data_IF_843562658097
#
_entry.id   IF_843562658097
#
_cell.length_a   1.000
_cell.length_b   1.000
_cell.length_c   1.000
_cell.angle_alpha   90.00
_cell.angle_beta   90.00
_cell.angle_gamma   90.00
#
_symmetry.space_group_name_H-M   'P 1'
#
loop_
_entity.id
_entity.type
_entity.pdbx_description
1 polymer ?
#
# COMPACT_ATOMS: atom_id res chain seq x y z
N UNK A 1 12.17 4.23 14.31
CA UNK A 1 12.19 2.69 13.36
C UNK A 1 13.69 2.34 12.90
N UNK A 2 13.77 0.99 13.16
CA UNK A 2 14.95 0.67 12.70
C UNK A 2 14.73 0.24 11.40
N UNK A 3 16.31 0.99 10.78
CA UNK A 3 16.15 0.92 9.13
C UNK A 3 16.13 -0.59 8.86
N UNK A 4 15.13 -0.88 8.43
CA UNK A 4 15.38 -2.17 7.72
C UNK A 4 16.15 -2.60 6.42
N UNK A 5 17.04 -2.17 6.21
CA UNK A 5 18.14 -2.41 5.12
C UNK A 5 17.92 -3.71 4.73
N UNK A 6 16.99 -4.00 3.07
CA UNK A 6 17.06 -5.27 2.63
C UNK A 6 18.15 -5.98 2.72
N UNK A 7 18.35 -7.11 2.10
CA UNK A 7 19.42 -8.10 1.91
C UNK A 7 20.19 -7.58 0.80
N UNK A 8 21.84 -7.42 0.82
CA UNK A 8 21.96 -6.67 -0.10
C UNK A 8 22.07 -7.42 -1.71
N UNK A 9 21.98 -7.13 -2.52
CA UNK A 9 21.38 -7.60 -4.10
C UNK A 9 22.96 -8.50 -4.05
N UNK A 10 22.73 -10.34 -4.71
CA UNK A 10 23.92 -10.64 -5.03
C UNK A 10 24.38 -10.56 -6.33
N UNK A 11 26.05 -10.43 -7.02
CA UNK A 11 26.48 -10.14 -7.99
C UNK A 11 25.90 -10.76 -9.33
N UNK A 12 24.92 -12.07 -9.06
CA UNK A 12 24.65 -12.46 -9.92
C UNK A 12 22.78 -11.74 -10.18
N UNK A 13 22.10 -11.37 -9.67
CA UNK A 13 21.15 -10.35 -9.81
C UNK A 13 21.88 -8.85 -10.80
N UNK A 14 22.85 -8.09 -10.01
CA UNK A 14 23.25 -7.05 -10.44
C UNK A 14 23.46 -7.61 -11.78
N UNK A 15 24.28 -8.56 -12.31
CA UNK A 15 24.63 -9.23 -13.75
C UNK A 15 23.29 -9.38 -14.52
N UNK A 16 22.67 -9.84 -14.08
CA UNK A 16 20.75 -10.20 -14.94
C UNK A 16 20.42 -8.98 -15.14
N UNK A 17 20.38 -7.74 -14.52
CA UNK A 17 19.80 -6.37 -14.73
C UNK A 17 20.88 -5.48 -15.47
N UNK A 18 22.04 -6.29 -16.18
CA UNK A 18 22.95 -5.58 -16.65
C UNK A 18 23.57 -4.35 -16.15
N UNK A 19 23.68 -4.54 -14.48
CA UNK A 19 24.24 -3.37 -13.66
C UNK A 19 25.82 -4.19 -14.06
N UNK A 20 27.24 -3.17 -14.24
CA UNK A 20 28.24 -4.10 -14.43
C UNK A 20 29.31 -2.82 -13.56
N UNK A 21 30.04 -3.21 -13.10
CA UNK A 21 31.53 -1.80 -12.47
C UNK A 21 30.72 -0.83 -11.44
N UNK A 22 29.99 -1.25 -10.61
CA UNK A 22 29.13 -0.60 -9.60
C UNK A 22 30.07 -0.36 -8.22
N UNK A 23 30.60 0.84 -8.55
CA UNK A 23 31.98 1.13 -7.34
C UNK A 23 31.32 1.46 -6.06
N UNK A 24 29.44 1.93 -5.81
CA UNK A 24 28.66 2.15 -4.93
C UNK A 24 27.42 1.30 -4.71
N UNK A 25 27.05 1.08 -3.24
CA UNK A 25 26.00 0.41 -3.49
C UNK A 25 25.21 0.98 -2.15
N UNK A 26 24.25 2.07 -2.48
CA UNK A 26 23.68 2.66 -1.20
C UNK A 26 22.41 2.22 -0.66
N UNK A 27 22.11 1.07 0.26
CA UNK A 27 20.97 1.17 1.23
C UNK A 27 20.06 2.31 0.81
N UNK A 28 19.03 2.15 0.51
CA UNK A 28 18.05 3.16 0.31
C UNK A 28 16.74 2.84 1.70
N UNK A 29 16.23 3.85 2.24
CA UNK A 29 14.97 3.65 3.29
C UNK A 29 13.92 3.89 2.89
N UNK A 30 12.77 4.12 3.71
CA UNK A 30 11.51 3.07 3.89
C UNK A 30 10.71 4.09 2.24
N UNK A 31 11.26 4.83 1.70
CA UNK A 31 10.63 5.16 0.24
C UNK A 31 10.51 3.62 -0.83
N UNK A 32 11.59 3.20 -0.90
CA UNK A 32 12.29 2.41 -1.57
C UNK A 32 12.01 1.04 -1.20
N UNK A 33 11.28 0.46 0.09
CA UNK A 33 11.09 -1.23 0.65
C UNK A 33 12.44 -1.52 1.09
N UNK A 34 13.46 -0.75 1.54
CA UNK A 34 14.79 -1.55 1.62
C UNK A 34 15.73 -1.71 0.69
N UNK A 35 15.30 -1.28 -0.74
CA UNK A 35 15.80 -0.98 -1.75
C UNK A 35 17.28 -0.80 -2.02
N UNK A 36 18.29 -1.20 -2.41
CA UNK A 36 19.63 -0.99 -2.85
C UNK A 36 19.92 -0.06 -4.33
N UNK A 37 20.61 1.10 -4.04
CA UNK A 37 20.54 1.62 -5.81
C UNK A 37 22.37 1.98 -5.81
N UNK A 38 21.99 1.38 -6.87
CA UNK A 38 23.44 0.54 -7.97
C UNK A 38 23.45 2.06 -9.46
N UNK A 39 23.79 3.16 -9.00
CA UNK A 39 23.78 4.29 -9.66
C UNK A 39 22.15 4.82 -10.10
N UNK A 40 21.83 4.90 -11.36
CA UNK A 40 20.59 5.45 -11.72
C UNK A 40 19.37 4.17 -11.39
N UNK A 41 19.73 2.48 -11.42
CA UNK A 41 18.61 1.42 -10.84
C UNK A 41 18.53 1.69 -9.45
N UNK A 42 17.60 1.10 -9.03
CA UNK A 42 17.37 0.72 -7.26
C UNK A 42 16.73 -1.17 -7.66
N UNK A 43 17.27 -1.91 -6.63
CA UNK A 43 17.34 -3.48 -6.91
C UNK A 43 16.44 -3.66 -5.61
N UNK A 44 15.48 -4.37 -5.65
CA UNK A 44 14.50 -4.54 -4.57
C UNK A 44 13.75 -6.01 -4.47
N UNK A 45 13.61 -6.88 -3.18
CA UNK A 45 13.04 -7.65 -3.40
C UNK A 45 11.54 -7.58 -3.63
N UNK A 46 11.21 -8.67 -3.74
CA UNK A 46 9.72 -8.52 -3.85
C UNK A 46 8.97 -9.84 -3.22
N UNK A 47 7.95 -9.50 -2.18
CA UNK A 47 7.63 -10.42 -1.50
C UNK A 47 6.68 -11.54 -2.52
N UNK A 48 6.25 -10.96 -3.33
CA UNK A 48 4.85 -11.30 -4.71
C UNK A 48 5.64 -11.10 -6.01
N UNK A 49 6.11 -11.83 -6.61
CA UNK A 49 6.56 -12.21 -8.16
C UNK A 49 5.35 -11.68 -9.13
N UNK A 50 4.48 -12.03 -8.50
CA UNK A 50 2.97 -11.73 -9.66
C UNK A 50 3.05 -10.29 -10.12
N UNK A 51 2.29 -9.42 -8.50
CA UNK A 51 2.17 -8.68 -8.16
C UNK A 51 3.32 -7.68 -8.89
N UNK A 52 5.10 -7.76 -8.41
CA UNK A 52 6.09 -6.70 -8.64
C UNK A 52 5.42 -7.22 -10.70
N UNK A 53 5.87 -8.14 -11.20
CA UNK A 53 5.85 -8.21 -12.53
C UNK A 53 4.54 -7.38 -13.57
N UNK A 54 3.68 -7.37 -12.90
CA UNK A 54 2.39 -6.83 -13.23
C UNK A 54 2.43 -5.20 -12.49
N UNK A 55 2.96 -5.16 -11.56
CA UNK A 55 3.01 -3.54 -11.57
C UNK A 55 3.94 -2.89 -12.47
N UNK A 56 5.61 -3.74 -12.57
CA UNK A 56 6.53 -3.19 -13.52
C UNK A 56 5.51 -3.04 -15.04
N UNK A 57 4.79 -3.80 -15.44
CA UNK A 57 3.97 -4.04 -16.46
C UNK A 57 3.49 -2.71 -17.22
N UNK A 58 2.47 -2.38 -15.51
CA UNK A 58 1.56 -1.00 -15.92
C UNK A 58 2.59 -0.05 -15.48
N UNK A 59 3.56 0.33 -14.91
CA UNK A 59 5.03 1.53 -15.19
C UNK A 59 5.37 1.34 -15.99
N UNK A 60 5.42 0.48 -17.35
CA UNK A 60 5.99 0.93 -18.26
C UNK A 60 5.68 1.32 -19.25
N UNK A 61 4.09 1.67 -18.94
CA UNK A 61 3.29 2.67 -19.99
C UNK A 61 2.58 3.72 -19.50
N UNK A 62 2.41 3.91 -18.38
CA UNK A 62 1.39 4.28 -17.35
C UNK A 62 1.96 5.80 -17.47
N UNK A 63 1.27 6.53 -17.80
CA UNK A 63 1.72 8.17 -17.53
C UNK A 63 0.44 8.93 -16.92
N UNK A 64 0.75 9.88 -15.56
CA UNK A 64 0.35 10.11 -14.84
C UNK A 64 0.80 11.71 -14.86
N UNK A 65 -0.14 12.61 -15.08
CA UNK A 65 0.20 14.01 -15.19
C UNK A 65 0.71 14.76 -14.24
N UNK A 66 1.86 15.44 -13.53
CA UNK A 66 2.80 16.00 -12.61
C UNK A 66 2.82 14.67 -11.56
N UNK A 67 3.00 13.48 -12.01
CA UNK A 67 3.55 12.26 -11.03
C UNK A 67 4.79 11.79 -11.69
N UNK A 68 5.76 11.48 -10.98
CA UNK A 68 7.04 10.74 -11.29
C UNK A 68 6.79 9.18 -11.20
N UNK A 69 6.98 8.29 -12.06
CA UNK A 69 6.51 6.84 -11.33
C UNK A 69 8.39 6.42 -11.61
N UNK A 70 8.47 5.65 -10.81
CA UNK A 70 9.55 4.49 -11.06
C UNK A 70 9.34 3.51 -12.41
N UNK A 71 10.56 3.66 -13.68
CA UNK A 71 10.39 3.21 -14.36
C UNK A 71 11.03 1.47 -14.27
N UNK A 72 10.09 0.51 -15.11
CA UNK A 72 10.79 -0.84 -14.64
C UNK A 72 12.54 -1.10 -15.38
N UNK A 73 12.94 -1.56 -15.21
CA UNK A 73 14.19 -2.50 -15.89
C UNK A 73 14.12 -3.48 -15.87
N UNK A 74 13.89 -3.98 -17.22
CA UNK A 74 14.20 -5.77 -17.65
C UNK A 74 15.74 -6.15 -17.40
N UNK A 75 15.22 -7.48 -17.00
CA UNK A 75 16.76 -7.87 -17.06
C UNK A 75 17.39 -8.53 -18.64
N UNK A 76 18.53 -8.67 -18.64
CA UNK A 76 18.71 -9.40 -19.87
C UNK A 76 18.36 -10.32 -20.84
N UNK A 77 17.05 -11.22 -20.02
CA UNK A 77 16.41 -12.09 -20.76
C UNK A 77 15.12 -11.54 -21.21
N UNK A 78 14.96 -10.25 -20.32
CA UNK A 78 13.47 -9.61 -21.03
C UNK A 78 11.98 -9.75 -19.79
N UNK A 79 12.91 -10.11 -18.75
CA UNK A 79 12.00 -10.76 -17.12
C UNK A 79 12.23 -9.00 -16.25
N UNK A 80 11.39 -9.06 -15.72
CA UNK A 80 10.54 -7.67 -14.43
C UNK A 80 11.16 -8.43 -13.46
N UNK A 81 11.25 -9.75 -13.15
CA UNK A 81 11.61 -10.04 -11.90
C UNK A 81 12.35 -11.53 -11.91
N UNK A 82 13.96 -11.62 -11.00
CA UNK A 82 14.76 -12.65 -11.47
C UNK A 82 15.03 -12.57 -10.10
N UNK A 83 14.74 -14.17 -9.69
CA UNK A 83 15.08 -14.79 -8.18
C UNK A 83 14.35 -14.34 -6.89
N UNK A 84 13.61 -13.42 -7.08
CA UNK A 84 12.87 -12.73 -6.33
C UNK A 84 13.55 -10.92 -6.20
N UNK A 85 13.93 -10.65 -7.35
CA UNK A 85 14.39 -9.25 -7.14
C UNK A 85 13.98 -8.63 -8.44
N UNK A 86 13.26 -7.39 -8.91
CA UNK A 86 12.89 -6.35 -9.37
C UNK A 86 14.00 -5.22 -9.43
N UNK A 87 13.82 -4.40 -10.26
CA UNK A 87 14.85 -3.22 -11.16
C UNK A 87 14.10 -2.76 -11.14
N UNK A 88 14.39 -1.05 -10.94
CA UNK A 88 13.88 0.09 -11.27
C UNK A 88 14.15 1.58 -11.36
N UNK A 89 14.24 1.94 -12.32
CA UNK A 89 14.64 3.24 -12.30
C UNK A 89 14.81 4.41 -10.91
N UNK A 90 15.84 4.86 -10.53
CA UNK A 90 15.90 5.75 -9.33
C UNK A 90 14.87 6.93 -9.34
N UNK A 91 14.21 6.91 -8.55
CA UNK A 91 13.57 8.60 -8.08
C UNK A 91 13.68 9.09 -6.82
N UNK A 92 13.75 10.20 -6.71
CA UNK A 92 14.38 10.63 -5.89
C UNK A 92 13.22 11.78 -4.77
N UNK A 93 13.72 11.57 -3.69
CA UNK A 93 12.74 11.89 -2.56
C UNK A 93 12.59 11.41 -0.91
N UNK A 94 11.73 11.69 -0.37
CA UNK A 94 11.42 10.94 0.77
C UNK A 94 10.01 11.15 1.05
N UNK A 95 9.07 10.19 2.00
CA UNK A 95 8.05 10.39 2.50
C UNK A 95 7.80 11.76 3.20
N UNK A 96 7.04 12.56 3.22
CA UNK A 96 6.76 13.64 3.98
C UNK A 96 5.48 13.89 4.46
N UNK A 97 5.30 14.47 5.78
CA UNK A 97 4.05 14.76 6.39
C UNK A 97 2.83 16.20 5.33
N UNK A 98 2.93 15.98 3.90
CA UNK A 98 2.11 16.62 3.02
C UNK A 98 1.02 15.59 2.74
N UNK A 99 0.11 15.64 3.82
CA UNK A 99 -0.84 14.33 3.77
C UNK A 99 -2.44 14.73 2.80
N UNK A 100 -2.88 16.21 2.46
CA UNK A 100 -3.47 16.56 1.40
C UNK A 100 -3.01 15.99 0.20
N UNK A 101 -1.27 16.58 -0.15
CA UNK A 101 -0.69 16.37 -1.37
C UNK A 101 -0.88 14.81 -1.74
N UNK A 102 -0.59 14.01 -0.83
CA UNK A 102 -0.24 12.19 -1.08
C UNK A 102 -2.09 11.88 -1.25
N UNK A 103 -3.55 12.26 -0.86
CA UNK A 103 -4.53 12.35 -1.17
C UNK A 103 -4.83 12.63 -2.52
N UNK A 104 -4.34 13.74 -2.93
CA UNK A 104 -4.63 14.29 -4.53
C UNK A 104 -3.55 13.73 -5.52
N UNK A 105 -2.57 13.41 -4.92
CA UNK A 105 -1.81 12.16 -6.07
C UNK A 105 -2.21 10.71 -5.86
N UNK A 106 -3.04 10.29 -4.96
CA UNK A 106 -3.55 9.40 -5.22
C UNK A 106 -4.88 9.45 -6.12
N UNK A 107 -5.72 10.53 -6.06
CA UNK A 107 -7.12 11.14 -6.87
C UNK A 107 -6.58 10.67 -8.63
N UNK A 108 -5.23 11.71 -8.76
CA UNK A 108 -4.64 11.38 -9.66
C UNK A 108 -4.42 10.33 -10.32
N UNK A 109 -3.55 9.46 -9.91
CA UNK A 109 -3.18 8.12 -10.15
C UNK A 109 -4.43 6.93 -10.20
N UNK A 110 -5.54 6.95 -9.85
CA UNK A 110 -6.48 6.14 -9.51
C UNK A 110 -7.59 7.14 -10.97
N UNK A 111 -7.63 7.96 -11.37
CA UNK A 111 -7.80 8.51 -12.33
C UNK A 111 -7.67 8.04 -13.63
N UNK A 112 -6.18 7.61 -13.94
CA UNK A 112 -5.42 7.17 -15.17
C UNK A 112 -5.42 5.83 -14.50
N UNK A 113 -5.21 5.17 -13.52
CA UNK A 113 -5.66 3.47 -13.17
C UNK A 113 -6.87 2.58 -13.95
N UNK A 114 -8.14 3.72 -13.96
CA UNK A 114 -9.82 3.21 -13.77
C UNK A 114 -9.82 2.71 -15.44
N UNK A 115 -9.17 2.66 -16.19
CA UNK A 115 -9.03 1.75 -17.69
C UNK A 115 -8.63 0.16 -17.07
N UNK A 116 -7.75 0.19 -16.47
CA UNK A 116 -6.81 -1.05 -15.85
C UNK A 116 -7.71 -2.30 -15.67
N UNK A 117 -7.68 -3.74 -16.28
CA UNK A 117 -8.63 -4.19 -15.96
C UNK A 117 -8.59 -4.91 -14.51
N UNK A 118 -9.30 -5.55 -13.77
CA UNK A 118 -8.68 -6.47 -12.38
C UNK A 118 -7.76 -7.14 -12.69
N UNK A 119 -6.07 -6.85 -12.21
CA UNK A 119 -5.59 -8.71 -12.01
C UNK A 119 -6.03 -9.77 -11.85
N UNK A 120 -5.55 -11.09 -12.04
CA UNK A 120 -6.30 -12.56 -11.76
C UNK A 120 -5.39 -12.30 -10.36
N UNK A 121 -4.75 -12.13 -10.41
CA UNK A 121 -4.10 -12.65 -8.60
C UNK A 121 -4.91 -11.94 -7.81
N UNK A 122 -5.62 -10.65 -8.11
CA UNK A 122 -6.73 -9.99 -6.97
C UNK A 122 -7.69 -10.71 -6.56
N UNK A 123 -7.64 -11.48 -7.59
CA UNK A 123 -9.28 -12.87 -7.29
C UNK A 123 -8.92 -13.86 -6.75
N UNK A 124 -7.57 -14.59 -6.72
CA UNK A 124 -7.10 -15.93 -6.24
C UNK A 124 -6.92 -15.66 -4.78
N UNK A 125 -7.60 -16.21 -3.86
CA UNK A 125 -6.73 -16.31 -2.11
C UNK A 125 -5.69 -16.08 -1.41
N UNK A 126 -4.99 -15.77 -0.87
CA UNK A 126 -3.91 -16.56 -0.54
C UNK A 126 -3.65 -18.43 -0.52
N UNK A 127 -2.79 -18.86 -0.70
CA UNK A 127 -2.33 -19.92 -0.34
C UNK A 127 -0.83 -20.17 0.54
N UNK A 128 -1.16 -21.40 1.58
CA UNK A 128 -0.13 -21.71 2.45
C UNK A 128 1.17 -21.59 1.25
N UNK A 129 1.89 -21.54 2.18
CA UNK A 129 2.71 -20.78 3.65
C UNK A 129 2.03 -19.29 3.09
N UNK A 130 1.82 -18.62 4.48
CA UNK A 130 1.43 -17.43 4.22
C UNK A 130 2.70 -16.13 4.57
N UNK A 131 2.30 -15.50 3.82
CA UNK A 131 3.78 -14.21 4.44
C UNK A 131 2.80 -13.09 4.52
N UNK A 132 3.73 -11.81 5.07
CA UNK A 132 3.36 -11.09 5.14
C UNK A 132 2.26 -10.44 4.36
N UNK A 133 2.43 -10.11 3.20
CA UNK A 133 1.28 -9.75 2.04
C UNK A 133 0.25 -10.65 2.32
N UNK A 134 -0.35 -11.39 2.88
CA UNK A 134 -1.42 -12.25 2.52
C UNK A 134 -2.12 -11.77 4.11
N UNK A 135 -1.61 -11.27 4.99
CA UNK A 135 -2.23 -10.68 5.67
C UNK A 135 -2.82 -9.08 5.29
N UNK A 136 -2.15 -8.67 4.39
CA UNK A 136 -3.09 -7.52 4.19
C UNK A 136 -4.25 -7.68 2.75
N UNK A 137 -4.53 -9.12 2.11
CA UNK A 137 -4.82 -9.29 0.95
C UNK A 137 -5.96 -9.69 1.81
N UNK A 138 -5.97 -10.69 3.32
CA UNK A 138 -7.28 -11.13 4.21
C UNK A 138 -8.10 -9.93 5.12
N UNK A 139 -7.12 -8.78 5.17
CA UNK A 139 -7.42 -7.66 6.00
C UNK A 139 -8.72 -6.78 4.61
N UNK A 140 -8.39 -6.89 3.45
CA UNK A 140 -8.91 -5.86 2.52
C UNK A 140 -9.93 -6.98 2.75
N UNK A 141 -10.23 -8.53 2.55
CA UNK A 141 -11.48 -8.80 2.68
C UNK A 141 -12.56 -8.26 3.86
N UNK A 142 -11.62 -8.65 4.98
CA UNK A 142 -12.54 -8.41 6.19
C UNK A 142 -13.36 -7.30 6.23
N UNK A 143 -12.33 -5.89 5.36
CA UNK A 143 -12.70 -4.74 5.79
C UNK A 143 -14.45 -4.39 5.06
N UNK A 144 -14.91 -5.62 3.89
CA UNK A 144 -15.55 -5.57 2.70
C UNK A 144 -16.86 -6.38 3.05
N UNK A 145 -15.99 -7.52 3.69
CA UNK A 145 -16.99 -8.68 4.11
C UNK A 145 -18.57 -8.30 5.17
N UNK A 146 -19.56 -9.02 5.19
CA UNK A 146 -21.30 -8.83 6.58
C UNK A 146 -20.35 -8.72 7.67
N UNK A 147 -19.13 -10.26 8.01
CA UNK A 147 -19.03 -10.13 9.55
C UNK A 147 -16.97 -10.34 8.84
N UNK A 148 -16.73 -9.26 9.34
CA UNK A 148 -15.20 -8.92 9.18
C UNK A 148 -14.81 -10.60 9.42
N UNK A 149 -12.99 -11.45 9.28
CA UNK A 149 -12.34 -12.28 9.81
C UNK A 149 -13.42 -13.35 9.95
N UNK A 150 -14.73 -13.21 9.10
CA UNK A 150 -15.15 -14.81 9.08
C UNK A 150 -14.56 -15.45 8.08
N UNK A 151 -14.38 -15.14 6.98
CA UNK A 151 -13.56 -16.30 5.82
C UNK A 151 -12.22 -16.29 5.49
N UNK A 152 -11.87 -16.30 6.38
CA UNK A 152 -10.27 -16.46 6.80
C UNK A 152 -9.89 -17.60 5.82
N UNK A 153 -8.76 -17.31 4.52
CA UNK A 153 -8.44 -18.55 3.79
C UNK A 153 -7.67 -19.81 4.69
N UNK A 154 -7.61 -20.48 4.44
CA UNK A 154 -6.86 -21.53 5.05
C UNK A 154 -5.51 -21.25 5.48
N UNK A 155 -5.26 -21.50 6.55
CA UNK A 155 -3.47 -21.19 7.29
C UNK A 155 -3.49 -20.07 7.21
N UNK A 156 -4.98 -18.94 7.49
CA UNK A 156 -4.55 -17.46 7.87
C UNK A 156 -4.11 -17.79 9.53
N UNK A 157 -3.12 -16.46 10.13
CA UNK A 157 -3.11 -16.25 11.36
C UNK A 157 -4.85 -16.51 11.94
N UNK A 158 -4.76 -17.15 13.16
CA UNK A 158 -5.86 -17.50 13.95
C UNK A 158 -5.97 -16.09 14.63
N UNK A 159 -7.08 -15.20 14.28
CA UNK A 159 -7.13 -13.94 14.93
C UNK A 159 -7.31 -14.13 16.16
N UNK A 160 -6.82 -13.52 17.32
CA UNK A 160 -7.83 -13.61 19.24
C UNK A 160 -8.95 -13.59 19.01
N UNK A 161 -9.34 -14.41 20.34
CA UNK A 161 -10.83 -14.05 20.27
C UNK A 161 -11.78 -13.45 20.73
N UNK A 162 -10.55 -12.43 21.47
CA UNK A 162 -11.33 -10.94 22.38
C UNK A 162 -9.97 -10.28 22.61
N UNK A 163 -10.29 -9.20 23.06
CA UNK A 163 -8.97 -8.25 22.57
C UNK A 163 -9.69 -6.79 22.18
N UNK A 164 -9.15 -5.47 22.59
CA UNK A 164 -9.69 -3.96 21.84
C UNK A 164 -9.72 -3.97 20.28
N UNK A 165 -9.08 -4.58 19.40
CA UNK A 165 -8.64 -4.84 18.24
C UNK A 165 -10.09 -5.56 17.79
N UNK A 166 -10.40 -6.47 18.11
CA UNK A 166 -11.52 -7.73 17.97
C UNK A 166 -13.01 -6.79 18.29
N UNK A 167 -13.16 -6.05 19.35
CA UNK A 167 -14.30 -5.36 19.77
C UNK A 167 -14.26 -3.91 18.79
N UNK A 168 -13.12 -3.44 18.98
CA UNK A 168 -13.18 -2.57 17.71
C UNK A 168 -13.30 -2.69 16.41
N UNK A 169 -13.14 -3.98 15.97
CA UNK A 169 -13.09 -4.10 14.57
C UNK A 169 -14.88 -4.47 14.43
N UNK A 170 -15.32 -5.44 15.41
CA UNK A 170 -17.07 -5.60 15.35
C UNK A 170 -18.02 -4.67 15.66
N UNK A 171 -16.89 -3.00 16.43
CA UNK A 171 -18.43 -2.22 16.49
C UNK A 171 -18.26 -1.64 15.01
N UNK A 172 -17.25 -0.74 14.48
CA UNK A 172 -17.48 -0.66 13.55
C UNK A 172 -17.37 -1.13 12.41
N UNK A 173 -17.73 -2.53 12.29
CA UNK A 173 -18.68 -3.39 11.08
C UNK A 173 -19.85 -2.78 11.33
N UNK A 174 -20.56 -2.87 12.62
CA UNK A 174 -21.93 -3.08 12.60
C UNK A 174 -22.67 -1.25 11.95
N UNK A 175 -21.58 0.02 12.30
CA UNK A 175 -21.39 1.34 11.44
C UNK A 175 -21.85 1.25 9.63
N UNK A 176 -21.50 0.17 8.80
CA UNK A 176 -21.39 -0.17 7.89
C UNK A 176 -22.95 0.31 7.18
N UNK A 177 -23.18 0.85 6.49
CA UNK A 177 -23.79 1.46 5.06
C UNK A 177 -23.84 0.60 3.64
N UNK A 178 -24.58 -0.24 3.15
CA UNK A 178 -24.28 -0.48 1.74
C UNK A 178 -23.86 0.28 0.51
N UNK A 179 -22.87 1.00 -0.65
CA UNK A 179 -22.17 1.74 -0.81
C UNK A 179 -22.47 1.27 -2.59
N UNK A 180 -22.14 2.34 -3.22
CA UNK A 180 -22.33 2.08 -4.54
C UNK A 180 -21.61 2.10 -5.65
N UNK A 181 -20.37 2.74 -4.79
CA UNK A 181 -19.24 3.70 -5.48
C UNK A 181 -18.66 2.61 -6.41
N UNK A 182 -18.02 2.54 -7.17
CA UNK A 182 -17.77 1.68 -8.89
C UNK A 182 -16.20 0.86 -8.05
N UNK A 183 -15.89 -0.50 -8.35
CA UNK A 183 -14.30 -0.95 -7.55
C UNK A 183 -13.87 -0.66 -9.20
N UNK A 184 -12.33 0.03 -8.97
CA UNK A 184 -11.79 -0.06 -10.34
C UNK A 184 -9.92 -0.25 -9.42
N UNK A 185 -9.24 -0.58 -10.43
CA UNK A 185 -7.70 -0.36 -9.55
C UNK A 185 -7.28 0.48 -8.98
N UNK A 186 -7.16 0.41 -7.81
CA UNK A 186 -6.60 1.40 -6.81
C UNK A 186 -5.09 1.22 -6.35
N UNK A 187 -4.01 2.04 -6.17
CA UNK A 187 -3.15 1.73 -5.07
C UNK A 187 -3.59 2.12 -3.79
N UNK A 188 -2.88 0.83 -2.98
CA UNK A 188 -3.65 1.42 -1.59
C UNK A 188 -2.56 1.36 -0.59
N UNK A 189 -1.39 1.79 -0.67
CA UNK A 189 -0.06 2.34 0.09
C UNK A 189 0.37 3.66 -0.44
N UNK A 190 -0.73 4.44 -0.31
CA UNK A 190 -0.35 5.77 -0.58
C UNK A 190 0.82 7.31 0.41
N UNK A 191 0.18 6.50 1.85
CA UNK A 191 0.99 7.66 2.82
C UNK A 191 2.20 7.42 3.28
N UNK A 192 2.79 5.95 2.92
CA UNK A 192 4.23 5.73 2.91
C UNK A 192 4.99 5.87 1.89
N UNK A 193 4.00 5.62 0.26
CA UNK A 193 4.57 5.52 -0.91
C UNK A 193 4.69 6.54 -2.03
N UNK A 194 4.64 7.77 -1.35
CA UNK A 194 4.58 8.71 -1.80
C UNK A 194 5.80 9.50 -1.57
N UNK A 195 6.91 9.86 -2.97
CA UNK A 195 8.14 10.71 -2.36
C UNK A 195 7.91 11.92 -2.96
N UNK A 196 8.92 12.71 -2.10
CA UNK A 196 8.55 14.46 -2.06
C UNK A 196 10.28 15.03 -2.12
N UNK A 197 10.59 15.71 -3.26
CA UNK A 197 11.44 16.02 -3.38
C UNK A 197 11.43 18.10 -3.97
N UNK A 198 11.64 18.51 -2.52
CA UNK A 198 11.06 20.18 -3.16
C UNK A 198 9.81 20.51 -3.74
N UNK A 199 10.20 20.63 -5.03
CA UNK A 199 8.85 21.61 -5.41
C UNK A 199 9.35 20.74 -6.59
N UNK A 200 10.10 19.66 -6.89
CA UNK A 200 9.65 18.44 -8.21
C UNK A 200 8.01 17.97 -7.94
N UNK A 201 7.43 17.10 -8.96
CA UNK A 201 6.65 16.75 -9.07
C UNK A 201 6.29 15.33 -8.20
N UNK A 202 5.25 14.87 -7.11
CA UNK A 202 5.56 13.53 -6.49
C UNK A 202 6.18 12.42 -6.58
N UNK A 203 6.88 11.57 -6.57
CA UNK A 203 7.46 10.19 -6.87
C UNK A 203 6.78 9.34 -6.10
N UNK A 204 6.54 8.17 -7.43
CA UNK A 204 5.93 6.72 -7.13
C UNK A 204 6.65 5.61 -7.13
N UNK A 205 7.38 4.98 -5.80
CA UNK A 205 8.09 3.74 -6.59
C UNK A 205 7.67 2.50 -6.98
N UNK A 206 6.15 2.01 -6.72
CA UNK A 206 5.86 0.90 -6.87
C UNK A 206 4.20 1.22 -6.79
N UNK A 207 3.33 0.27 -7.59
CA UNK A 207 1.58 0.54 -7.56
C UNK A 207 1.51 -0.98 -6.40
N UNK A 208 1.17 -0.72 -5.21
CA UNK A 208 0.56 -1.94 -4.40
C UNK A 208 -1.00 -1.82 -4.91
N UNK A 209 -1.62 -2.95 -5.08
CA UNK A 209 -2.85 -2.85 -6.46
C UNK A 209 -4.01 -3.57 -5.50
N UNK A 210 -5.04 -2.95 -5.20
CA UNK A 210 -6.63 -3.22 -4.88
C UNK A 210 -7.43 -2.95 -6.10
N UNK A 211 -8.36 -3.39 -5.62
CA UNK A 211 -9.42 -3.48 -6.62
C UNK A 211 -10.77 -3.11 -5.25
N UNK A 212 -11.13 -1.51 -5.70
CA UNK A 212 -11.65 -0.89 -4.56
C UNK A 212 -12.57 0.53 -5.23
N UNK A 213 -13.16 1.17 -4.60
CA UNK A 213 -13.41 2.71 -5.12
C UNK A 213 -12.20 3.22 -4.31
N UNK A 214 -12.08 4.31 -5.85
CA UNK A 214 -10.74 4.99 -5.39
C UNK A 214 -10.59 6.31 -4.07
N UNK A 215 -12.25 6.65 -4.13
CA UNK A 215 -12.24 7.13 -2.41
C UNK A 215 -11.71 6.18 -1.19
N UNK A 216 -12.29 5.05 -1.53
CA UNK A 216 -11.61 3.88 0.10
C UNK A 216 -10.05 3.98 -0.02
N UNK A 217 -9.10 4.32 -1.12
CA UNK A 217 -7.38 4.51 -1.10
C UNK A 217 -7.20 5.99 -0.71
N UNK A 218 -7.70 6.86 -0.98
CA UNK A 218 -7.87 8.01 -0.17
C UNK A 218 -8.08 7.97 1.45
N UNK A 219 -8.98 7.09 1.92
CA UNK A 219 -9.45 7.09 2.52
C UNK A 219 -8.51 6.32 3.62
N UNK A 220 -7.87 5.34 3.46
CA UNK A 220 -6.56 4.37 3.67
C UNK A 220 -5.22 5.42 3.99
N UNK A 221 -5.47 6.66 3.18
CA UNK A 221 -3.96 7.20 3.53
C UNK A 221 -4.53 8.08 4.25
N UNK A 222 -5.49 8.95 4.37
CA UNK A 222 -6.02 9.81 5.76
C UNK A 222 -6.16 8.38 7.19
N UNK A 223 -6.84 7.66 7.00
CA UNK A 223 -6.61 6.95 8.26
C UNK A 223 -5.00 6.47 9.02
N UNK A 224 -4.15 6.53 7.99
CA UNK A 224 -2.88 6.22 8.19
C UNK A 224 -2.33 7.53 8.74
N UNK A 225 -2.11 8.65 7.65
CA UNK A 225 -2.11 10.09 8.74
C UNK A 225 -2.21 10.15 9.65
N UNK A 226 -3.97 9.67 10.31
CA UNK A 226 -4.68 10.96 11.32
C UNK A 226 -3.54 9.38 12.29
N UNK A 227 -3.82 8.22 12.23
CA UNK A 227 -3.48 7.27 13.22
C UNK A 227 -1.97 7.36 13.81
N UNK A 228 -1.19 7.47 12.64
CA UNK A 228 0.19 7.13 12.56
C UNK A 228 1.58 8.15 12.11
N UNK A 229 0.77 9.33 11.55
CA UNK A 229 1.43 10.50 10.69
C UNK A 229 1.23 11.89 11.24
N UNK A 230 1.00 12.10 12.52
CA UNK A 230 0.73 13.10 13.20
C UNK A 230 -0.07 14.50 12.17
N UNK A 231 -1.10 14.08 11.49
CA UNK A 231 -1.78 14.41 10.74
C UNK A 231 -2.90 15.33 12.11
N UNK A 232 -3.79 16.67 11.77
CA UNK A 232 -4.59 17.13 12.27
C UNK A 232 -6.02 16.32 12.14
N UNK A 233 -6.87 16.44 13.05
CA UNK A 233 -8.12 15.46 13.28
C UNK A 233 -9.17 15.81 12.13
N UNK A 234 -9.17 17.21 11.78
CA UNK A 234 -10.01 18.04 10.82
C UNK A 234 -9.42 17.01 8.94
N UNK A 235 -8.30 16.31 8.77
CA UNK A 235 -7.86 15.72 7.63
C UNK A 235 -9.32 14.50 7.20
N UNK A 236 -9.58 14.01 8.63
CA UNK A 236 -11.28 13.10 8.27
C UNK A 236 -12.19 13.71 7.04
N UNK A 237 -12.29 15.31 7.41
CA UNK A 237 -13.59 15.60 7.01
C UNK A 237 -13.03 16.58 6.15
N UNK A 238 -11.76 16.61 5.54
CA UNK A 238 -11.06 17.80 4.05
C UNK A 238 -11.51 17.16 2.71
N UNK A 239 -11.96 15.85 2.78
CA UNK A 239 -12.14 15.26 1.25
C UNK A 239 -13.61 14.73 1.43
N UNK A 240 -14.54 15.26 2.14
CA UNK A 240 -16.00 15.20 1.91
C UNK A 240 -16.70 15.25 1.03
N UNK A 241 -15.98 15.99 0.04
CA UNK A 241 -16.28 15.77 -1.56
C UNK A 241 -16.48 14.84 -2.25
N UNK A 242 -15.40 14.00 -2.24
CA UNK A 242 -15.06 12.23 -2.50
C UNK A 242 -16.57 11.56 -2.49
N UNK A 243 -16.62 10.55 -3.45
CA UNK A 243 -17.77 9.49 -3.34
C UNK A 243 -17.99 8.85 -2.35
N UNK A 244 -19.19 8.55 -1.66
CA UNK A 244 -19.30 8.07 -0.08
C UNK A 244 -18.54 7.73 0.75
N UNK A 245 -17.50 9.30 0.94
CA UNK A 245 -16.76 9.68 1.87
C UNK A 245 -16.37 9.18 3.23
N UNK A 246 -17.54 9.21 4.19
CA UNK A 246 -17.84 8.36 5.73
C UNK A 246 -17.50 7.01 5.71
N UNK A 247 -18.06 6.58 4.26
CA UNK A 247 -18.27 5.28 4.29
C UNK A 247 -17.20 4.39 3.73
N UNK A 248 -16.18 5.10 3.23
CA UNK A 248 -15.00 4.65 2.42
C UNK A 248 -14.09 4.54 3.41
N UNK A 249 -13.89 5.50 4.51
CA UNK A 249 -13.14 6.35 5.69
C UNK A 249 -13.10 5.04 6.52
N UNK A 250 -14.83 4.70 6.92
CA UNK A 250 -14.59 3.21 7.86
C UNK A 250 -14.24 1.77 7.16
N UNK A 251 -14.45 1.80 6.01
CA UNK A 251 -13.66 0.69 5.48
C UNK A 251 -12.24 0.59 5.19
N UNK A 252 -11.46 2.11 5.38
CA UNK A 252 -10.18 1.87 5.09
C UNK A 252 -9.90 1.74 6.90
N UNK A 253 -10.27 2.20 7.84
CA UNK A 253 -10.49 1.93 9.20
C UNK A 253 -10.53 0.52 9.01
N UNK A 254 -11.90 0.21 9.12
CA UNK A 254 -11.82 -1.44 9.22
C UNK A 254 -10.50 -2.48 8.75
N UNK A 255 -9.68 -2.06 7.04
CA UNK A 255 -8.59 -2.57 7.03
C UNK A 255 -7.85 -2.28 7.73
N UNK A 256 -7.22 -1.23 8.32
CA UNK A 256 -5.85 -1.37 8.88
C UNK A 256 -6.59 -1.78 10.37
N UNK A 257 -7.22 -2.35 11.19
CA UNK A 257 -7.91 -2.80 12.32
C UNK A 257 -7.51 -3.95 12.36
N UNK A 258 -8.38 -4.65 10.96
CA UNK A 258 -8.10 -6.10 10.06
C UNK A 258 -6.31 -6.70 10.35
N UNK A 259 -5.68 -5.49 9.72
CA UNK A 259 -4.28 -5.53 9.72
C UNK A 259 -3.59 -5.81 11.02
N UNK A 260 -4.24 -4.99 11.92
CA UNK A 260 -3.71 -4.94 13.36
C UNK A 260 -4.16 -6.35 13.98
N UNK A 261 -5.43 -6.46 13.95
CA UNK A 261 -5.89 -7.98 14.48
C UNK A 261 -4.57 -9.33 14.03
N UNK A 262 -4.64 -9.17 12.57
CA UNK A 262 -3.77 -10.52 12.01
C UNK A 262 -1.89 -10.04 11.81
N UNK A 263 -1.75 -9.33 11.63
CA UNK A 263 -0.23 -9.11 11.59
C UNK A 263 0.82 -9.50 12.76
N UNK A 264 1.58 -10.03 12.97
CA UNK A 264 2.01 -10.29 14.13
C UNK A 264 3.30 -9.21 14.95
N UNK A 265 3.76 -8.67 14.05
CA UNK A 265 4.25 -7.26 14.16
C UNK A 265 3.59 -6.00 15.14
N UNK A 266 2.14 -6.24 14.87
CA UNK A 266 1.25 -5.50 15.63
C UNK A 266 1.42 -5.11 17.25
N UNK A 267 1.32 -3.49 17.26
CA UNK A 267 1.47 -3.06 18.76
C UNK A 267 0.32 -2.40 19.39
N UNK A 268 0.58 -2.56 20.66
CA UNK A 268 -0.45 -1.60 21.22
C UNK A 268 -0.69 0.10 20.94
N UNK A 269 0.34 0.49 20.36
CA UNK A 269 0.83 1.99 19.88
C UNK A 269 0.16 2.25 18.67
N UNK A 270 0.09 1.34 17.81
CA UNK A 270 -0.65 0.84 16.65
C UNK A 270 -2.35 0.91 16.72
N UNK A 271 -2.93 0.28 18.32
CA UNK A 271 -4.12 0.44 17.76
C UNK A 271 -4.73 1.55 18.75
N UNK A 272 -4.09 2.22 19.75
CA UNK A 272 -4.29 3.27 20.26
C UNK A 272 -4.47 4.81 19.13
N UNK A 273 -3.40 4.71 17.93
CA UNK A 273 -3.74 5.80 16.70
C UNK A 273 -5.12 5.71 16.04
N UNK A 274 -5.58 3.63 15.82
CA UNK A 274 -6.70 3.65 15.57
C UNK A 274 -7.71 3.65 16.11
N UNK A 275 -7.78 4.01 17.04
CA UNK A 275 -8.76 3.93 17.89
C UNK A 275 -9.37 5.46 18.47
N UNK A 276 -7.95 6.61 18.15
CA UNK A 276 -8.65 8.11 18.11
C UNK A 276 -8.99 8.08 16.88
N UNK A 277 -8.44 8.14 15.43
CA UNK A 277 -9.27 7.77 14.13
C UNK A 277 -10.78 7.23 14.07
N UNK A 278 -10.62 6.15 14.53
CA UNK A 278 -11.92 5.61 14.73
C UNK A 278 -13.31 6.08 15.64
N UNK A 279 -12.28 7.39 17.11
CA UNK A 279 -13.53 8.29 17.45
C UNK A 279 -14.15 9.28 16.47
N UNK A 280 -13.16 9.58 15.66
CA UNK A 280 -13.45 11.13 14.66
C UNK A 280 -13.95 10.47 13.59
N UNK A 281 -13.89 9.27 12.76
CA UNK A 281 -14.61 8.65 11.74
C UNK A 281 -16.27 8.53 12.26
N UNK A 282 -16.34 8.14 13.58
CA UNK A 282 -17.81 7.82 13.83
C UNK A 282 -18.57 9.25 14.11
N UNK A 283 -17.73 10.47 14.30
CA UNK A 283 -18.56 12.13 14.09
C UNK A 283 -19.06 12.22 13.30
N UNK A 284 -18.85 11.67 11.86
CA UNK A 284 -19.05 11.94 10.51
C UNK A 284 -19.80 10.90 9.85
N UNK A 285 -20.51 9.71 10.22
CA UNK A 285 -21.10 8.90 9.71
C UNK A 285 -22.21 9.01 9.80
#
# INVERSE_FOLDING_TARGET
MDVVIGERPPDHIMAAFGIRDVHELQPLDDGWDGGWRCGEIVLSLVADNARAAWSAKVRETLFVDGLRLARPVRSTDGRYVVSGWRADTFVSGTPEPRHDEVVSVGVRLHEATSKLERPRFLTQAPVPPWTDVDVFIAADRAAWEDRPLHSLPPGSPEPPREGAGIDLITELAALRKPTKSPSQLVHGDLYGGVLFDGTAPPGITDITPYWRPASWAAGVAVVDAVAWGDADDALVERWEALPEWPQMLLRALLFRVAVHVLHPRSTEDNLSGLAHTAALVKLIL
#
